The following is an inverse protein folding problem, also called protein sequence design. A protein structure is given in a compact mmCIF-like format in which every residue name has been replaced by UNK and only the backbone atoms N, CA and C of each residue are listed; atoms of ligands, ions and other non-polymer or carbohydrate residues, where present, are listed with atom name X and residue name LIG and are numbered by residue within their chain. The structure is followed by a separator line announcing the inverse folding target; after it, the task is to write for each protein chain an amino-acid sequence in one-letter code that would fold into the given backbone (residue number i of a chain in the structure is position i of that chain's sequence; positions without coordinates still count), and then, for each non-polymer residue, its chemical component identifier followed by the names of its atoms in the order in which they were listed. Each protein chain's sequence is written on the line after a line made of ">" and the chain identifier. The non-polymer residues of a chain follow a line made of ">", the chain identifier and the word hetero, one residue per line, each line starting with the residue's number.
data_IF_568819805099
#
_entry.id   IF_568819805099
#
_cell.length_a   1.000
_cell.length_b   1.000
_cell.length_c   1.000
_cell.angle_alpha   90.00
_cell.angle_beta   90.00
_cell.angle_gamma   90.00
#
_symmetry.space_group_name_H-M   'P 1'
#
loop_
_entity.id
_entity.type
_entity.pdbx_description
1 polymer ?
#
# COMPACT_ATOMS: atom_id res chain seq x y z
N UNK A 1 1.67 9.07 7.72
CA UNK A 1 0.97 10.15 7.53
C UNK A 1 1.17 11.16 6.21
N UNK A 2 2.00 11.39 5.72
CA UNK A 2 2.83 12.24 4.59
C UNK A 2 1.73 10.91 3.03
N UNK A 3 1.68 9.90 3.24
CA UNK A 3 1.07 8.69 2.10
C UNK A 3 -0.42 9.07 2.22
N UNK A 4 -1.28 9.37 3.58
CA UNK A 4 -2.49 9.52 3.37
C UNK A 4 -2.65 10.94 3.13
N UNK A 5 -2.35 11.92 3.68
CA UNK A 5 -2.42 13.46 2.92
C UNK A 5 -2.15 13.85 1.87
N UNK A 6 -1.08 13.19 1.33
CA UNK A 6 -1.05 13.17 -0.06
C UNK A 6 -1.95 12.55 -1.05
N UNK A 7 -2.50 11.17 -0.57
CA UNK A 7 -3.42 10.78 -1.31
C UNK A 7 -5.13 11.38 -1.75
N UNK A 8 -5.02 11.47 0.49
CA UNK A 8 -6.28 12.62 0.06
C UNK A 8 -6.29 13.65 -0.44
N UNK A 9 -5.19 14.81 0.12
CA UNK A 9 -5.11 15.68 -0.83
C UNK A 9 -5.20 15.64 -2.22
N UNK A 10 -4.53 14.80 -3.16
CA UNK A 10 -4.93 14.86 -4.62
C UNK A 10 -6.47 14.24 -4.72
N UNK A 11 -6.79 13.57 -4.25
CA UNK A 11 -8.55 13.68 -4.70
C UNK A 11 -9.18 14.95 -4.06
N UNK A 12 -9.28 15.73 -2.93
CA UNK A 12 -9.76 16.78 -2.29
C UNK A 12 -9.31 18.17 -3.44
N UNK A 13 -8.33 17.96 -4.04
CA UNK A 13 -8.16 19.44 -4.76
C UNK A 13 -8.78 18.75 -6.17
N UNK A 14 -9.14 19.84 -6.63
CA UNK A 14 -9.79 19.99 -8.25
C UNK A 14 -8.66 19.95 -9.29
N UNK A 15 -8.84 19.68 -10.32
CA UNK A 15 -7.55 20.07 -11.42
C UNK A 15 -6.38 19.49 -11.56
N UNK A 16 -5.49 20.17 -12.21
CA UNK A 16 -4.41 19.33 -12.64
C UNK A 16 -3.33 19.87 -11.37
N UNK A 17 -3.40 21.22 -11.08
CA UNK A 17 -2.49 22.13 -10.48
C UNK A 17 -2.54 21.13 -8.86
N UNK A 18 -3.29 20.63 -8.41
CA UNK A 18 -3.62 20.13 -7.10
C UNK A 18 -2.57 18.87 -6.69
N UNK A 19 -2.70 17.95 -7.76
CA UNK A 19 -2.27 16.58 -7.89
C UNK A 19 -0.60 17.07 -8.47
N UNK A 20 -0.44 17.50 -9.16
CA UNK A 20 1.20 18.09 -9.92
C UNK A 20 1.32 18.37 -8.52
N UNK A 21 1.14 19.44 -7.69
CA UNK A 21 1.24 20.34 -6.60
C UNK A 21 2.14 19.03 -5.57
N UNK A 22 1.61 18.26 -5.17
CA UNK A 22 1.32 17.24 -4.30
C UNK A 22 2.86 15.98 -5.29
N UNK A 23 3.20 16.12 -6.29
CA UNK A 23 3.82 14.89 -6.56
C UNK A 23 5.01 15.86 -6.38
N UNK A 24 5.21 16.83 -7.08
CA UNK A 24 6.44 17.76 -7.57
C UNK A 24 7.00 18.30 -6.20
N UNK A 25 6.29 18.91 -5.64
CA UNK A 25 6.62 19.56 -4.35
C UNK A 25 6.90 18.30 -3.10
N UNK A 26 6.02 17.19 -3.00
CA UNK A 26 6.33 16.54 -1.53
C UNK A 26 6.53 15.38 -1.62
N UNK A 27 6.10 14.53 -3.22
CA UNK A 27 6.75 12.64 -3.56
C UNK A 27 7.79 12.75 -3.55
N UNK A 28 8.23 13.36 -4.47
CA UNK A 28 9.37 13.54 -5.87
C UNK A 28 10.69 13.70 -4.95
N UNK A 29 10.66 14.71 -4.14
CA UNK A 29 11.72 15.11 -3.25
C UNK A 29 11.94 14.56 -2.37
N UNK A 30 10.68 13.89 -1.30
CA UNK A 30 10.84 12.84 -0.21
C UNK A 30 11.51 11.37 -1.24
N UNK A 31 11.15 11.06 -2.45
CA UNK A 31 11.61 9.80 -3.14
C UNK A 31 12.76 9.57 -3.44
N UNK A 32 13.52 11.56 -3.78
CA UNK A 32 14.70 11.14 -4.14
C UNK A 32 15.37 11.38 -3.37
N UNK A 33 15.52 11.91 -2.19
CA UNK A 33 16.16 11.67 -0.23
C UNK A 33 16.03 10.56 -0.07
N UNK A 34 15.25 9.51 -0.42
CA UNK A 34 15.50 7.97 -0.10
C UNK A 34 15.81 7.26 -1.07
N UNK A 35 16.21 7.88 -2.14
CA UNK A 35 17.13 6.90 -3.18
C UNK A 35 15.84 5.79 -3.66
N UNK A 36 14.79 6.02 -3.74
CA UNK A 36 13.77 5.09 -4.72
C UNK A 36 13.19 6.07 -5.58
N UNK A 37 13.39 6.93 -5.74
CA UNK A 37 12.59 7.37 -6.93
C UNK A 37 12.61 6.73 -8.47
N UNK A 38 13.58 6.14 -8.78
CA UNK A 38 13.38 4.96 -10.43
C UNK A 38 12.40 4.22 -9.57
N UNK A 39 12.16 3.28 -8.70
CA UNK A 39 11.70 2.30 -8.48
C UNK A 39 10.50 2.88 -8.36
N UNK A 40 9.66 3.88 -7.70
CA UNK A 40 8.72 4.27 -7.23
C UNK A 40 7.77 4.94 -8.57
N UNK A 41 8.93 5.28 -9.40
CA UNK A 41 8.46 5.86 -11.30
C UNK A 41 8.01 4.59 -12.11
N UNK A 42 8.27 3.60 -11.59
CA UNK A 42 7.94 2.30 -12.84
C UNK A 42 7.06 1.52 -11.92
N UNK A 43 7.06 1.38 -10.33
CA UNK A 43 5.80 0.42 -10.09
C UNK A 43 4.49 1.49 -9.95
N UNK A 44 4.77 3.01 -9.60
CA UNK A 44 3.38 3.71 -9.93
C UNK A 44 3.04 3.76 -11.47
N UNK A 45 3.70 3.69 -12.55
CA UNK A 45 3.20 3.44 -14.00
C UNK A 45 2.53 2.33 -13.89
N UNK A 46 3.46 0.93 -13.88
CA UNK A 46 2.86 0.19 -13.95
C UNK A 46 1.62 -0.91 -13.00
N UNK A 47 1.53 0.12 -11.91
CA UNK A 47 0.16 0.50 -11.43
C UNK A 47 -1.23 1.28 -12.15
N UNK A 48 -0.81 2.26 -12.50
CA UNK A 48 -1.71 3.61 -13.14
C UNK A 48 -2.20 2.94 -14.56
N UNK A 49 -1.10 2.49 -15.47
CA UNK A 49 -1.04 2.42 -16.67
C UNK A 49 -2.55 1.84 -17.09
N UNK A 50 -2.68 0.44 -16.60
CA UNK A 50 -4.17 -0.68 -16.83
C UNK A 50 -5.58 0.08 -16.37
N UNK A 51 -5.27 1.06 -15.88
CA UNK A 51 -6.37 2.12 -15.18
C UNK A 51 -6.80 3.33 -15.99
N UNK A 52 -5.37 3.82 -16.13
CA UNK A 52 -5.10 5.07 -17.58
C UNK A 52 -6.10 4.51 -18.49
N UNK A 53 -5.42 3.36 -19.05
CA UNK A 53 -6.30 2.69 -20.67
C UNK A 53 -7.56 2.75 -20.71
N UNK A 54 -8.34 2.29 -19.21
CA UNK A 54 -9.54 1.83 -19.14
C UNK A 54 -10.40 3.76 -18.98
N UNK A 55 -9.59 4.30 -18.16
CA UNK A 55 -10.27 5.55 -18.07
C UNK A 55 -10.01 6.53 -19.19
N UNK A 56 -9.22 6.40 -20.17
CA UNK A 56 -9.52 7.26 -21.11
C UNK A 56 -10.29 6.43 -22.07
N UNK A 57 -10.27 5.44 -22.17
CA UNK A 57 -10.97 4.78 -23.31
C UNK A 57 -13.09 5.10 -22.66
N UNK A 58 -13.18 4.98 -21.69
CA UNK A 58 -14.23 5.25 -20.94
C UNK A 58 -14.54 6.80 -21.26
N UNK A 59 -13.58 7.61 -20.38
CA UNK A 59 -14.27 9.35 -20.22
C UNK A 59 -14.02 9.79 -21.63
N UNK A 60 -12.81 9.69 -22.37
CA UNK A 60 -13.37 10.31 -23.93
C UNK A 60 -14.24 9.88 -24.76
N UNK A 61 -15.14 8.64 -24.79
CA UNK A 61 -15.27 7.78 -25.69
C UNK A 61 -17.09 8.20 -25.05
N UNK A 62 -17.21 8.31 -24.18
CA UNK A 62 -18.94 8.36 -23.14
C UNK A 62 -19.14 9.43 -22.83
N UNK A 63 -18.24 10.52 -22.11
CA UNK A 63 -18.77 11.79 -21.71
C UNK A 63 -19.41 12.75 -22.80
N UNK A 64 -20.49 13.08 -22.35
CA UNK A 64 -20.97 13.94 -23.41
C UNK A 64 -20.52 15.50 -23.58
N UNK A 65 -20.07 15.93 -24.26
CA UNK A 65 -19.47 17.32 -24.46
C UNK A 65 -19.91 18.12 -25.70
N UNK A 66 -19.61 19.94 -25.60
CA UNK A 66 -20.05 20.61 -26.69
C UNK A 66 -19.03 20.67 -27.74
N UNK A 67 -17.71 20.52 -27.73
CA UNK A 67 -17.01 20.02 -28.49
C UNK A 67 -16.32 18.61 -29.00
N UNK A 68 -17.05 18.21 -29.94
CA UNK A 68 -16.01 16.78 -30.52
C UNK A 68 -15.39 17.14 -31.37
N UNK A 69 -14.28 16.05 -31.14
CA UNK A 69 -12.76 16.67 -31.55
C UNK A 69 -13.18 15.24 -32.97
N UNK A 70 -13.66 14.16 -33.00
CA UNK A 70 -13.74 13.32 -33.70
C UNK A 70 -14.86 12.05 -33.68
N UNK A 71 -15.53 11.28 -34.50
CA UNK A 71 -16.52 10.45 -34.36
C UNK A 71 -16.10 9.42 -34.76
N UNK A 72 -16.78 7.87 -33.93
CA UNK A 72 -16.14 6.44 -34.28
C UNK A 72 -17.51 6.03 -34.52
N UNK A 73 -18.74 6.12 -35.36
CA UNK A 73 -19.64 5.64 -35.27
C UNK A 73 -20.59 5.77 -34.56
N UNK A 74 -21.27 5.09 -33.32
CA UNK A 74 -21.79 5.71 -32.38
C UNK A 74 -20.81 6.80 -31.48
N UNK A 75 -20.17 6.46 -30.97
CA UNK A 75 -19.13 7.27 -30.07
C UNK A 75 -18.28 8.51 -30.54
N UNK A 76 -18.76 9.89 -29.92
CA UNK A 76 -17.80 11.23 -29.76
C UNK A 76 -16.80 11.22 -29.28
N UNK A 77 -16.27 11.36 -29.42
CA UNK A 77 -14.81 11.88 -28.15
C UNK A 77 -14.80 13.41 -28.53
N UNK A 78 -14.47 13.73 -27.05
CA UNK A 78 -15.29 14.82 -26.78
C UNK A 78 -13.62 15.64 -26.30
N UNK A 79 -13.41 16.76 -26.45
CA UNK A 79 -12.49 17.86 -25.47
C UNK A 79 -12.69 17.69 -24.22
N UNK A 80 -14.03 18.10 -23.66
CA UNK A 80 -14.09 17.69 -22.40
C UNK A 80 -13.94 16.65 -21.99
N UNK A 81 -14.30 14.93 -22.47
CA UNK A 81 -13.73 14.17 -21.88
C UNK A 81 -12.14 13.77 -22.15
N UNK A 82 -11.40 14.14 -23.06
CA UNK A 82 -10.28 14.54 -22.96
C UNK A 82 -9.39 14.90 -21.88
N UNK A 83 -10.04 16.34 -21.46
CA UNK A 83 -9.37 16.65 -20.06
C UNK A 83 -9.95 16.30 -18.99
N UNK A 84 -11.22 15.37 -18.88
CA UNK A 84 -12.03 15.09 -17.24
C UNK A 84 -10.95 13.52 -17.10
N UNK A 85 -10.27 12.74 -18.81
CA UNK A 85 -9.44 11.88 -18.78
C UNK A 85 -8.03 12.46 -18.04
N UNK A 86 -7.46 13.80 -18.44
CA UNK A 86 -6.37 13.72 -18.28
C UNK A 86 -6.03 14.38 -16.59
N UNK A 87 -7.27 14.91 -16.05
CA UNK A 87 -7.01 15.27 -14.56
C UNK A 87 -7.46 13.91 -14.06
N UNK A 88 -8.08 12.84 -14.02
CA UNK A 88 -8.06 11.58 -13.30
C UNK A 88 -7.46 10.82 -13.36
N UNK A 89 -6.13 10.59 -14.94
CA UNK A 89 -4.85 10.39 -14.84
C UNK A 89 -3.76 10.64 -13.97
N UNK A 90 -3.84 11.87 -13.99
CA UNK A 90 -2.52 12.88 -12.78
C UNK A 90 -3.07 12.15 -11.72
N UNK A 91 -4.44 12.57 -11.08
CA UNK A 91 -5.06 12.16 -10.08
C UNK A 91 -4.77 10.85 -9.17
N UNK A 92 -4.62 9.95 -9.79
CA UNK A 92 -4.69 8.53 -9.84
C UNK A 92 -2.92 8.10 -10.19
N UNK A 93 -2.21 8.94 -10.45
CA UNK A 93 -0.74 8.47 -10.39
C UNK A 93 -0.44 9.58 -9.32
N UNK A 94 -1.26 10.28 -8.76
CA UNK A 94 -0.35 11.01 -7.30
C UNK A 94 -1.03 10.08 -6.27
N UNK A 95 -1.80 9.37 -6.34
CA UNK A 95 -2.66 8.44 -5.71
C UNK A 95 -1.53 7.27 -5.69
N UNK A 96 -1.34 6.40 -6.46
CA UNK A 96 -0.19 5.85 -6.89
C UNK A 96 1.42 5.75 -5.93
N UNK A 97 1.55 6.92 -6.68
CA UNK A 97 3.09 7.14 -6.25
C UNK A 97 3.20 7.72 -4.33
N UNK A 98 1.85 8.20 -4.21
CA UNK A 98 1.52 8.32 -2.73
C UNK A 98 2.02 7.24 -1.46
N UNK A 99 1.05 6.12 -1.85
CA UNK A 99 0.86 5.15 -1.52
C UNK A 99 2.45 4.15 -1.66
N UNK A 100 2.66 4.23 -2.93
CA UNK A 100 4.01 3.52 -3.34
C UNK A 100 4.96 3.81 -2.74
N UNK A 101 5.54 5.73 -2.22
CA UNK A 101 6.74 6.05 -1.76
C UNK A 101 6.38 5.19 -0.50
N UNK A 102 5.21 4.97 0.64
CA UNK A 102 5.03 4.75 1.84
C UNK A 102 5.18 3.03 1.84
N UNK A 103 5.12 2.20 1.02
CA UNK A 103 5.31 1.01 1.06
C UNK A 103 7.18 0.31 0.52
N UNK A 104 7.28 1.60 0.04
CA UNK A 104 8.87 1.61 -0.48
C UNK A 104 9.57 2.05 0.62
N UNK A 105 9.25 3.12 1.30
CA UNK A 105 10.29 3.83 2.66
C UNK A 105 9.33 3.32 3.78
N UNK A 106 8.62 2.80 4.23
CA UNK A 106 8.12 1.92 5.61
C UNK A 106 8.70 0.60 5.81
N UNK A 107 9.20 0.06 6.65
CA UNK A 107 9.78 -1.09 7.00
C UNK A 107 8.15 -1.50 7.94
N UNK A 108 7.33 -2.85 8.02
CA UNK A 108 6.35 -3.37 8.20
C UNK A 108 6.82 -3.32 9.67
N UNK A 109 7.70 -3.63 10.38
CA UNK A 109 7.90 -4.04 11.54
C UNK A 109 8.07 -2.57 12.45
N UNK A 110 8.49 -1.47 11.51
CA UNK A 110 8.59 -0.45 12.54
C UNK A 110 7.46 0.43 12.87
N UNK A 111 6.91 0.14 11.47
CA UNK A 111 5.56 0.47 11.34
C UNK A 111 4.12 0.57 12.17
N UNK A 112 4.50 -1.27 12.66
CA UNK A 112 3.82 -1.97 13.86
C UNK A 112 4.26 -1.28 15.49
N UNK A 113 5.69 -0.84 15.40
CA UNK A 113 6.11 -0.58 16.44
C UNK A 113 5.88 0.82 17.06
N UNK A 114 5.61 1.88 16.09
CA UNK A 114 5.43 3.13 16.29
C UNK A 114 3.31 3.25 16.25
N UNK A 115 2.52 2.40 15.61
CA UNK A 115 1.49 2.07 16.52
C UNK A 115 1.48 1.95 17.74
N UNK A 116 1.85 0.79 18.23
CA UNK A 116 1.86 0.55 19.94
C UNK A 116 2.60 1.53 20.32
N UNK A 117 3.37 2.30 19.92
CA UNK A 117 3.34 3.76 20.64
C UNK A 117 2.44 5.12 20.90
N UNK A 118 1.51 4.96 19.91
CA UNK A 118 0.20 5.55 19.80
C UNK A 118 -0.70 4.97 21.23
N UNK A 119 -0.81 3.93 21.09
CA UNK A 119 -1.44 3.29 21.60
C UNK A 119 -2.32 2.01 21.23
N UNK A 120 -1.71 0.92 20.25
CA UNK A 120 -2.46 -0.23 19.69
C UNK A 120 -1.90 -0.73 20.97
N UNK A 121 -2.52 -1.81 21.42
CA UNK A 121 -2.49 -2.43 22.50
C UNK A 121 -1.00 -3.60 21.99
N UNK A 122 -0.28 -4.16 23.09
CA UNK A 122 0.83 -4.83 22.97
C UNK A 122 0.33 -6.16 22.55
N UNK A 123 -0.52 -6.68 22.85
CA UNK A 123 -1.33 -7.82 22.15
C UNK A 123 -1.46 -7.68 20.26
N UNK A 124 -2.57 -6.61 20.24
CA UNK A 124 -2.49 -6.74 18.70
C UNK A 124 -1.20 -6.42 17.86
N UNK A 125 -0.35 -5.63 18.80
CA UNK A 125 0.82 -5.38 18.26
C UNK A 125 1.51 -6.49 17.84
N UNK A 126 1.91 -7.45 18.66
CA UNK A 126 2.55 -8.79 18.70
C UNK A 126 2.11 -9.74 17.92
N UNK A 127 0.79 -9.69 17.78
CA UNK A 127 0.09 -10.47 16.72
C UNK A 127 0.51 -10.15 15.30
N UNK A 128 0.60 -8.37 15.27
CA UNK A 128 0.88 -8.28 13.74
C UNK A 128 1.97 -8.79 13.64
N UNK A 129 3.20 -8.59 14.00
CA UNK A 129 4.55 -8.54 13.81
C UNK A 129 4.83 -10.24 14.01
N UNK A 130 4.27 -11.31 14.77
CA UNK A 130 4.08 -12.82 14.83
C UNK A 130 3.93 -12.62 13.54
N UNK A 131 2.73 -12.54 12.55
CA UNK A 131 1.93 -13.04 11.46
C UNK A 131 2.91 -12.75 10.36
N UNK A 132 3.85 -11.18 10.70
CA UNK A 132 4.49 -10.52 9.29
C UNK A 132 5.90 -11.39 9.04
N UNK A 133 6.23 -12.16 10.38
CA UNK A 133 7.89 -13.09 10.47
C UNK A 133 7.41 -14.27 10.71
N UNK A 134 5.63 -15.09 10.64
CA UNK A 134 5.46 -16.08 10.44
C UNK A 134 5.45 -16.51 8.89
N UNK A 135 4.85 -15.82 7.72
CA UNK A 135 4.52 -15.45 6.45
C UNK A 135 5.81 -16.30 5.92
N UNK A 136 7.24 -15.54 5.81
CA UNK A 136 8.17 -15.86 5.21
C UNK A 136 8.89 -17.63 5.94
N UNK A 137 8.49 -17.44 6.89
CA UNK A 137 8.99 -18.96 8.01
C UNK A 137 8.29 -19.90 7.39
N UNK A 138 6.79 -19.78 6.97
CA UNK A 138 6.07 -21.12 6.47
C UNK A 138 6.72 -21.49 5.20
N UNK A 139 6.93 -19.86 4.25
CA UNK A 139 7.43 -20.74 3.14
C UNK A 139 8.23 -21.46 2.60
N UNK A 140 9.55 -21.26 4.09
CA UNK A 140 10.90 -22.10 3.50
C UNK A 140 10.72 -22.84 4.53
N UNK A 141 9.71 -23.37 5.18
CA UNK A 141 9.28 -24.76 5.86
C UNK A 141 8.19 -25.57 5.05
N UNK A 142 7.61 -25.15 4.09
CA UNK A 142 6.96 -25.77 2.87
C UNK A 142 7.80 -26.04 2.32
N UNK A 143 8.55 -24.88 1.74
CA UNK A 143 9.98 -26.02 0.94
C UNK A 143 11.04 -27.01 0.92
N UNK A 144 11.48 -26.96 2.76
CA UNK A 144 11.68 -28.66 3.04
C UNK A 144 10.94 -29.20 3.41
N UNK A 145 9.69 -29.23 3.54
CA UNK A 145 8.87 -30.36 3.41
C UNK A 145 8.21 -30.96 2.18
N UNK A 146 8.00 -29.63 1.30
CA UNK A 146 8.41 -30.70 -0.06
C UNK A 146 9.23 -31.13 -0.64
N UNK A 147 11.04 -30.63 -0.52
CA UNK A 147 12.17 -31.47 -1.09
C UNK A 147 11.81 -32.84 -0.42
N UNK A 148 11.70 -33.10 0.93
CA UNK A 148 11.54 -34.31 2.04
C UNK A 148 10.16 -34.97 1.52
N UNK A 149 9.19 -34.69 0.88
CA UNK A 149 8.09 -35.45 -0.06
C UNK A 149 8.54 -35.52 -1.60
N UNK A 150 9.21 -35.09 -2.17
CA UNK A 150 10.19 -35.76 -3.45
C UNK A 150 11.04 -36.28 -3.24
N UNK A 151 11.55 -36.49 -1.77
CA UNK A 151 12.79 -37.64 -2.09
C UNK A 151 11.90 -38.91 -1.73
N UNK A 152 10.53 -38.89 -1.41
CA UNK A 152 10.05 -39.91 -1.16
C UNK A 152 9.21 -40.67 -2.21
N UNK A 153 9.22 -39.38 -3.67
CA UNK A 153 8.67 -40.41 -4.84
C UNK A 153 7.32 -38.99 -4.89
N UNK A 154 7.45 -37.65 -4.38
CA UNK A 154 5.81 -37.17 -4.54
C UNK A 154 6.42 -36.40 -5.97
N UNK A 155 5.53 -36.64 -6.98
CA UNK A 155 5.76 -35.96 -8.36
C UNK A 155 5.03 -34.70 -8.31
N UNK A 156 5.46 -33.25 -7.97
CA UNK A 156 5.13 -31.44 -7.89
C UNK A 156 5.08 -31.02 -8.86
N UNK A 157 5.90 -31.71 -10.09
CA UNK A 157 6.43 -31.06 -11.34
C UNK A 157 5.76 -31.43 -12.59
N UNK A 158 5.01 -32.49 -12.65
CA UNK A 158 4.01 -32.66 -13.65
C UNK A 158 2.91 -31.94 -14.67
N UNK A 159 1.45 -32.21 -14.31
CA UNK A 159 0.23 -31.88 -15.02
C UNK A 159 0.06 -30.81 -13.64
N UNK A 160 -0.91 -29.78 -14.39
CA UNK A 160 -1.53 -29.26 -13.16
C UNK A 160 -2.60 -29.79 -12.15
N UNK A 161 -2.97 -31.27 -12.70
CA UNK A 161 -3.88 -31.78 -11.67
C UNK A 161 -2.73 -33.00 -11.00
N UNK A 162 -1.35 -33.09 -11.49
CA UNK A 162 -0.58 -33.68 -10.39
C UNK A 162 -0.41 -32.55 -9.32
N UNK A 163 0.02 -31.61 -9.40
CA UNK A 163 0.68 -30.31 -8.86
C UNK A 163 -0.62 -30.04 -7.83
N UNK A 164 -1.69 -30.45 -8.17
CA UNK A 164 -3.09 -30.28 -7.25
C UNK A 164 -2.99 -31.72 -6.28
N UNK A 165 -2.56 -32.72 -6.79
CA UNK A 165 -2.54 -33.96 -5.90
C UNK A 165 -1.14 -33.99 -5.15
N UNK A 166 0.03 -33.57 -5.60
CA UNK A 166 1.29 -33.29 -4.57
C UNK A 166 0.85 -32.23 -3.66
N UNK A 167 -0.22 -31.13 -3.53
CA UNK A 167 -0.36 -30.38 -2.41
C UNK A 167 -0.68 -31.10 -1.54
N UNK A 168 -1.62 -31.94 -1.68
CA UNK A 168 -2.81 -32.35 -0.33
C UNK A 168 -1.73 -33.04 0.76
N UNK A 169 -0.72 -33.77 -0.01
CA UNK A 169 0.27 -34.93 1.33
C UNK A 169 1.01 -33.33 2.24
N UNK A 170 1.07 -32.05 1.76
CA UNK A 170 2.02 -30.99 1.98
C UNK A 170 1.66 -30.65 3.19
N UNK A 171 0.07 -30.51 3.21
CA UNK A 171 -0.53 -29.61 4.01
C UNK A 171 -0.40 -30.27 5.37
N UNK A 172 -0.97 -31.59 5.38
CA UNK A 172 -0.40 -31.93 6.69
C UNK A 172 0.52 -31.71 7.57
N UNK A 173 1.57 -32.58 7.11
CA UNK A 173 2.63 -31.57 7.95
C UNK A 173 3.25 -30.42 7.93
N UNK A 174 2.67 -29.70 7.16
CA UNK A 174 3.02 -27.91 7.44
C UNK A 174 1.85 -27.48 8.59
N UNK A 175 0.98 -28.08 8.55
CA UNK A 175 -0.28 -27.86 9.85
C UNK A 175 0.16 -28.03 11.28
N UNK A 176 0.90 -29.35 11.13
CA UNK A 176 1.16 -30.31 12.59
C UNK A 176 2.45 -29.14 13.00
N UNK A 177 3.60 -29.09 11.64
CA UNK A 177 4.45 -28.68 12.48
C UNK A 177 4.51 -27.06 12.59
N UNK A 178 3.25 -26.01 12.70
CA UNK A 178 2.98 -24.88 12.89
C UNK A 178 2.18 -24.70 14.01
N UNK A 179 1.54 -26.04 14.29
CA UNK A 179 0.44 -26.00 15.60
C UNK A 179 1.48 -26.33 16.44
N UNK A 180 2.33 -27.11 16.45
CA UNK A 180 3.68 -27.65 17.46
C UNK A 180 4.42 -26.08 17.49
N UNK A 181 4.84 -25.24 16.66
CA UNK A 181 5.02 -24.33 16.99
C UNK A 181 4.28 -22.72 17.68
N UNK A 182 3.03 -23.21 17.52
CA UNK A 182 2.36 -22.24 18.16
C UNK A 182 2.30 -22.49 19.81
N UNK A 183 1.89 -23.43 20.25
CA UNK A 183 2.41 -24.14 21.19
C UNK A 183 3.95 -23.85 22.12
N UNK A 184 4.73 -24.17 21.49
CA UNK A 184 6.15 -23.62 21.95
C UNK A 184 6.05 -22.44 22.24
N UNK A 185 5.78 -21.54 21.64
CA UNK A 185 5.92 -19.96 21.34
C UNK A 185 4.72 -19.30 22.45
N UNK A 186 3.62 -20.23 22.37
CA UNK A 186 2.99 -19.72 24.02
C UNK A 186 3.25 -19.93 25.25
N UNK A 187 3.76 -21.29 24.80
CA UNK A 187 4.80 -22.02 26.80
C UNK A 187 5.88 -20.55 27.20
N UNK A 188 6.84 -20.38 25.79
CA UNK A 188 7.57 -19.51 25.99
C UNK A 188 7.12 -18.05 26.58
N UNK A 189 5.98 -17.68 25.44
CA UNK A 189 5.43 -16.37 26.53
C UNK A 189 5.01 -15.90 27.54
N UNK A 190 3.83 -17.15 28.40
CA UNK A 190 3.86 -17.42 29.60
C UNK A 190 5.23 -17.35 30.42
N UNK A 191 6.04 -18.00 30.20
CA UNK A 191 7.15 -17.93 31.45
C UNK A 191 7.93 -16.43 31.08
N UNK A 192 7.30 -15.83 30.13
CA UNK A 192 7.87 -14.77 30.17
C UNK A 192 7.32 -13.80 30.71
N UNK A 193 5.91 -13.68 30.97
CA UNK A 193 4.95 -13.24 31.58
C UNK A 193 3.90 -12.49 30.99
N UNK A 194 3.98 -12.64 29.57
CA UNK A 194 3.39 -11.95 28.56
C UNK A 194 2.30 -11.95 28.60
N UNK A 195 1.29 -10.35 28.58
CA UNK A 195 0.30 -9.86 28.98
C UNK A 195 -0.14 -9.65 30.10
N UNK A 196 1.19 -9.71 31.09
CA UNK A 196 0.98 -9.31 32.85
C UNK A 196 0.59 -7.66 32.33
N UNK A 197 0.00 -7.07 33.53
CA UNK A 197 -0.41 -5.36 33.24
C UNK A 197 0.64 -4.81 33.73
N UNK A 198 0.81 -3.54 33.22
CA UNK A 198 2.48 -2.79 33.39
C UNK A 198 2.82 -1.85 32.01
N UNK A 199 3.63 -1.29 32.15
CA UNK A 199 4.17 -0.07 31.23
C UNK A 199 5.52 -1.08 30.61
N UNK A 200 5.44 -1.70 29.17
CA UNK A 200 6.31 -2.48 28.48
C UNK A 200 7.60 -1.23 27.80
N UNK A 201 8.46 -1.52 28.34
CA UNK A 201 9.56 -0.71 27.51
C UNK A 201 9.84 -1.21 26.34
N UNK A 202 10.22 -0.84 25.06
CA UNK A 202 10.29 -0.87 23.68
C UNK A 202 12.26 -0.91 23.77
N UNK A 203 13.00 -1.91 23.57
CA UNK A 203 13.95 -1.83 23.53
C UNK A 203 14.74 -1.04 21.69
N UNK A 204 13.94 -0.99 21.40
CA UNK A 204 14.18 -0.19 19.88
C UNK A 204 13.45 1.13 20.23
N UNK A 205 13.99 1.75 20.06
CA UNK A 205 13.99 3.79 19.97
C UNK A 205 13.67 4.19 19.01
N UNK A 206 12.42 4.44 18.10
CA UNK A 206 12.33 5.26 17.14
C UNK A 206 12.66 6.52 17.22
N UNK A 207 13.40 7.68 17.04
CA UNK A 207 13.60 8.89 17.24
C UNK A 207 12.39 9.48 16.84
N UNK A 208 11.93 10.22 17.27
CA UNK A 208 10.86 10.94 16.97
C UNK A 208 11.40 12.77 16.64
N UNK A 209 12.08 12.99 16.01
CA UNK A 209 12.63 14.24 15.67
C UNK A 209 11.75 15.69 15.53
N UNK A 210 11.88 16.53 16.44
CA UNK A 210 11.07 17.85 15.89
C UNK A 210 11.01 18.55 14.73
N UNK A 211 11.90 17.90 13.86
CA UNK A 211 11.19 18.24 12.50
C UNK A 211 10.42 17.41 11.54
N UNK A 212 9.97 16.01 12.17
CA UNK A 212 8.98 14.82 11.80
C UNK A 212 7.89 15.66 12.17
N UNK A 213 7.69 16.08 13.87
CA UNK A 213 6.39 17.08 14.21
C UNK A 213 6.40 18.23 13.23
N UNK A 214 7.52 18.70 12.80
CA UNK A 214 6.53 19.88 11.88
C UNK A 214 6.21 19.82 10.53
N UNK A 215 6.60 18.74 10.28
CA UNK A 215 6.70 18.09 8.71
C UNK A 215 4.82 17.51 9.03
N UNK A 216 4.87 16.77 9.63
CA UNK A 216 3.54 16.13 9.99
C UNK A 216 2.37 17.21 10.43
N UNK A 217 2.92 18.57 11.00
CA UNK A 217 1.67 19.65 11.33
C UNK A 217 1.74 20.36 10.22
N UNK A 218 2.34 20.49 9.35
CA UNK A 218 2.64 21.03 8.09
C UNK A 218 1.75 20.39 6.91
N UNK A 219 1.75 18.81 7.13
CA UNK A 219 1.01 18.17 6.19
C UNK A 219 -0.46 18.27 6.44
N UNK A 220 -0.49 18.32 7.75
CA UNK A 220 -1.80 18.24 8.16
C UNK A 220 -2.68 19.52 8.52
N UNK A 221 -2.12 21.07 8.35
CA UNK A 221 -2.51 21.97 7.74
C UNK A 221 -2.63 22.53 6.28
N UNK A 222 -2.09 21.80 5.73
CA UNK A 222 -2.24 21.64 4.07
C UNK A 222 -3.36 21.37 3.88
N UNK A 223 -3.37 19.59 4.27
CA UNK A 223 -4.87 18.95 3.74
C UNK A 223 -6.48 20.16 4.80
N UNK A 224 -6.17 20.48 5.80
CA UNK A 224 -7.32 21.04 6.28
C UNK A 224 -7.36 22.26 5.19
N UNK A 225 -6.40 23.06 4.99
CA UNK A 225 -6.20 24.49 3.85
C UNK A 225 -6.97 23.70 2.77
N UNK A 226 -6.92 22.69 2.25
CA UNK A 226 -7.18 22.08 0.60
C UNK A 226 -8.97 22.07 1.00
N UNK A 227 -9.10 21.44 2.08
CA UNK A 227 -10.45 20.81 2.57
C UNK A 227 -11.55 22.21 3.07
N UNK A 228 -10.95 22.87 3.44
CA UNK A 228 -11.69 24.65 3.78
C UNK A 228 -11.90 25.01 2.60
N UNK A 229 -10.68 25.60 1.91
CA UNK A 229 -10.96 26.06 0.43
C UNK A 229 -11.73 25.45 -0.97
N UNK A 230 -11.59 23.93 -0.82
CA UNK A 230 -12.93 23.43 -1.07
C UNK A 230 -14.19 23.76 -0.78
N UNK A 231 -14.42 24.02 0.38
CA UNK A 231 -16.11 23.76 1.15
C UNK A 231 -16.21 25.30 0.44
N UNK A 232 -15.32 26.73 1.14
CA UNK A 232 -15.18 27.59 0.28
C UNK A 232 -15.98 27.95 -0.81
N UNK A 233 -16.07 27.37 -1.26
CA UNK A 233 -15.48 27.32 -3.17
C UNK A 233 -14.48 28.29 -3.72
N UNK A 234 -13.30 28.26 -3.58
CA UNK A 234 -12.47 29.38 -3.70
C UNK A 234 -11.39 27.54 -4.60
N UNK A 235 -12.18 26.94 -4.98
CA UNK A 235 -11.17 26.09 -6.23
C UNK A 235 -12.52 25.96 -7.21
N UNK A 236 -11.91 25.87 -8.50
CA UNK A 236 -12.86 25.40 -9.40
C UNK A 236 -13.43 24.12 -8.66
N UNK A 237 -14.88 24.22 -9.06
CA UNK A 237 -15.74 22.29 -8.57
C UNK A 237 -15.19 21.61 -9.99
N UNK A 238 -14.54 20.36 -9.30
CA UNK A 238 -14.62 19.25 -10.26
C UNK A 238 -15.82 19.59 -11.27
N UNK A 239 -15.41 19.21 -12.35
CA UNK A 239 -16.66 19.05 -13.91
C UNK A 239 -16.82 17.82 -13.17
#
# INVERSE_FOLDING_TARGET
>A
MGAIVGSLGAFVIGGYLGPLAIIGLGILPAAFIAGVAGRLVRISLLLTLPIAISVVLVSVFTRAGTHVLFSIGPFDATAEGVDFAGQTLVRLFAISTSIGLFGLTTEPRSFVLDLERRGLSPRFAFVALATLEAVPAMVERAAVIASAQRARGLDTEGSVRARLRGVLPLVGPVILSSLTEVEERSLALEVRAFGRPGRRQLLWRIPDTRAQLVVRAALLLALVGAIVSRITGTFPSLP
#
